data_IF_656689337056
#
_entry.id   IF_656689337056
#
_cell.length_a   1.000
_cell.length_b   1.000
_cell.length_c   1.000
_cell.angle_alpha   90.00
_cell.angle_beta   90.00
_cell.angle_gamma   90.00
#
_symmetry.space_group_name_H-M   'P 1'
#
loop_
_entity.id
_entity.type
_entity.pdbx_description
1 polymer ?
#
# COMPACT_ATOMS: atom_id res chain seq x y z
N UNK A 1 -39.68 27.32 -40.59
CA UNK A 1 -39.87 26.20 -40.52
C UNK A 1 -38.99 25.88 -39.29
N UNK A 2 -38.80 25.95 -38.20
CA UNK A 2 -37.56 26.15 -36.87
C UNK A 2 -37.62 24.60 -35.82
N UNK A 3 -36.18 24.67 -36.83
CA UNK A 3 -35.81 23.09 -36.22
C UNK A 3 -35.20 23.39 -34.71
N UNK A 4 -35.93 23.11 -33.21
CA UNK A 4 -35.18 22.70 -32.26
C UNK A 4 -34.72 21.33 -32.44
N UNK A 5 -33.31 21.44 -32.33
CA UNK A 5 -32.94 20.29 -31.61
C UNK A 5 -33.17 20.26 -30.38
N UNK A 6 -34.13 19.22 -29.71
CA UNK A 6 -33.36 18.81 -28.24
C UNK A 6 -32.33 18.18 -27.87
N UNK A 7 -31.36 18.79 -27.05
CA UNK A 7 -30.11 18.47 -26.75
C UNK A 7 -30.34 17.05 -25.67
N UNK A 8 -30.26 15.88 -26.07
CA UNK A 8 -30.77 15.25 -25.08
C UNK A 8 -29.71 14.91 -24.21
N UNK A 9 -30.33 14.95 -22.37
CA UNK A 9 -28.39 15.09 -22.27
C UNK A 9 -27.97 14.13 -21.58
N UNK A 10 -26.36 14.48 -22.76
CA UNK A 10 -25.91 13.01 -22.72
C UNK A 10 -25.97 12.16 -21.02
N UNK A 11 -26.00 10.99 -20.77
CA UNK A 11 -25.80 10.33 -19.40
C UNK A 11 -24.07 10.60 -19.06
N UNK A 12 -23.25 11.11 -18.91
CA UNK A 12 -22.22 11.25 -18.34
C UNK A 12 -21.66 9.60 -17.35
N UNK A 13 -21.46 8.91 -18.08
CA UNK A 13 -20.55 7.49 -17.51
C UNK A 13 -19.95 7.92 -17.01
N UNK A 14 -19.95 7.95 -15.39
CA UNK A 14 -18.96 8.06 -14.80
C UNK A 14 -18.02 7.34 -15.09
N UNK A 15 -16.44 8.12 -15.13
CA UNK A 15 -15.39 7.29 -15.62
C UNK A 15 -14.65 6.74 -14.41
N UNK A 16 -14.51 5.11 -14.72
CA UNK A 16 -13.70 4.62 -13.84
C UNK A 16 -12.00 4.65 -13.25
N UNK A 17 -12.06 4.94 -12.16
CA UNK A 17 -10.31 4.64 -11.85
C UNK A 17 -9.82 3.56 -11.53
N UNK A 18 -8.86 2.90 -12.73
CA UNK A 18 -8.11 1.91 -12.37
C UNK A 18 -7.10 1.41 -11.27
N UNK A 19 -6.37 2.48 -10.92
CA UNK A 19 -5.08 2.52 -10.76
C UNK A 19 -4.60 4.10 -9.28
N UNK A 20 -4.02 4.04 -8.75
CA UNK A 20 -3.47 5.02 -7.93
C UNK A 20 -2.38 4.43 -7.66
N UNK A 21 -1.43 5.56 -8.17
CA UNK A 21 0.30 5.45 -7.81
C UNK A 21 0.59 6.60 -6.49
N UNK A 22 0.73 5.68 -5.56
CA UNK A 22 1.39 6.29 -4.31
C UNK A 22 3.02 5.74 -3.70
N UNK A 23 3.58 6.59 -2.86
CA UNK A 23 4.93 6.67 -1.83
C UNK A 23 4.63 6.21 -0.66
N UNK A 24 4.94 4.98 -0.23
CA UNK A 24 4.92 5.14 1.48
C UNK A 24 5.47 6.05 2.01
N UNK A 25 5.18 6.96 3.04
CA UNK A 25 6.29 8.16 3.80
C UNK A 25 5.56 8.10 5.00
N UNK A 26 6.13 7.34 5.93
CA UNK A 26 5.51 6.53 7.33
C UNK A 26 4.73 5.45 7.34
N UNK A 27 3.95 5.63 7.86
CA UNK A 27 2.37 4.27 7.96
C UNK A 27 1.44 4.56 6.53
N UNK A 28 2.01 5.85 5.66
CA UNK A 28 1.29 5.89 4.56
C UNK A 28 1.18 5.90 3.61
N UNK A 29 0.33 5.32 2.33
CA UNK A 29 1.02 5.60 1.11
C UNK A 29 0.11 6.98 0.99
N UNK A 30 0.69 7.71 0.01
CA UNK A 30 0.84 9.22 -0.49
C UNK A 30 0.76 9.45 -1.79
N UNK A 31 -0.08 9.71 -2.05
CA UNK A 31 -0.33 9.78 -3.99
C UNK A 31 -1.29 11.20 -4.54
N UNK A 32 -1.16 10.94 -5.85
CA UNK A 32 -2.46 11.97 -6.42
C UNK A 32 -3.57 11.05 -7.16
N UNK A 33 -4.76 11.60 -6.72
CA UNK A 33 -5.87 11.28 -8.23
C UNK A 33 -5.62 12.56 -9.03
N UNK A 34 -5.92 11.86 -10.19
CA UNK A 34 -5.79 13.20 -11.43
C UNK A 34 -7.09 13.54 -11.94
N UNK A 35 -7.66 14.71 -12.28
CA UNK A 35 -6.88 16.07 -11.73
C UNK A 35 -6.46 17.05 -10.69
N UNK A 36 -5.82 16.55 -10.31
CA UNK A 36 -5.43 17.50 -8.68
C UNK A 36 -5.82 17.11 -7.43
N UNK A 37 -6.53 15.87 -6.79
CA UNK A 37 -6.84 15.91 -5.47
C UNK A 37 -5.48 15.37 -5.25
N UNK A 38 -5.33 15.37 -3.61
CA UNK A 38 -4.09 14.25 -2.85
C UNK A 38 -4.89 13.49 -2.45
N UNK A 39 -4.23 12.16 -2.61
CA UNK A 39 -4.47 10.94 -2.00
C UNK A 39 -3.52 10.60 -1.30
N UNK A 40 -4.56 9.92 0.55
CA UNK A 40 -3.89 8.81 1.67
C UNK A 40 -4.26 8.00 2.07
N UNK A 41 -3.42 7.41 1.80
CA UNK A 41 -4.23 5.53 2.65
C UNK A 41 -3.44 5.24 3.52
N UNK A 42 -3.87 5.85 5.09
CA UNK A 42 -3.18 5.59 6.44
C UNK A 42 -3.54 4.11 6.80
N UNK A 43 -2.40 3.50 6.98
CA UNK A 43 -2.47 2.32 7.32
C UNK A 43 -2.22 2.15 8.94
N UNK A 44 -3.39 1.02 9.54
CA UNK A 44 -4.08 1.34 10.94
C UNK A 44 -3.54 -0.37 11.59
N UNK A 45 -3.57 -0.99 10.31
CA UNK A 45 -3.28 -2.87 10.86
C UNK A 45 -2.90 -3.80 9.88
N UNK A 46 -2.43 -4.76 10.51
CA UNK A 46 -2.22 -5.81 8.88
C UNK A 46 -2.67 -7.51 9.82
N UNK A 47 -2.99 -7.88 8.63
CA UNK A 47 -3.43 -9.09 8.61
C UNK A 47 -3.21 -10.66 7.65
N UNK A 48 -3.19 -12.04 7.99
CA UNK A 48 -3.70 -12.51 7.07
C UNK A 48 -4.87 -13.30 7.05
N UNK A 49 -5.35 -12.66 6.04
CA UNK A 49 -7.06 -13.34 5.36
C UNK A 49 -7.19 -14.12 4.37
N UNK A 50 -7.53 -15.16 4.18
CA UNK A 50 -7.18 -16.20 3.03
C UNK A 50 -6.12 -16.49 2.46
N UNK A 51 -5.16 -16.36 3.21
CA UNK A 51 -3.41 -16.47 2.58
C UNK A 51 -2.76 -15.76 2.09
N UNK A 52 -3.45 -14.52 2.10
CA UNK A 52 -3.18 -12.94 1.81
C UNK A 52 -2.94 -12.01 2.94
N UNK A 53 -1.65 -11.14 2.53
CA UNK A 53 -1.61 -9.92 3.47
C UNK A 53 -3.24 -8.86 2.94
N UNK A 54 -3.59 -8.48 4.18
CA UNK A 54 -4.31 -7.73 4.15
C UNK A 54 -4.56 -6.49 5.21
N UNK A 55 -4.02 -5.46 4.62
CA UNK A 55 -4.33 -3.86 5.54
C UNK A 55 -5.57 -3.60 5.33
N UNK A 56 -5.63 -2.86 6.68
CA UNK A 56 -6.74 -2.05 7.40
C UNK A 56 -6.33 -0.29 7.21
N UNK A 57 -7.03 0.62 6.84
CA UNK A 57 -6.34 1.87 7.19
C UNK A 57 -7.60 2.56 7.01
N UNK A 58 -7.20 3.81 6.67
CA UNK A 58 -8.17 5.08 6.38
C UNK A 58 -7.19 5.49 4.98
N UNK A 59 -8.75 5.61 3.85
CA UNK A 59 -8.07 6.57 2.84
C UNK A 59 -9.06 8.17 2.89
N UNK A 60 -7.98 9.06 2.93
CA UNK A 60 -8.23 10.15 3.04
C UNK A 60 -8.17 10.68 1.84
N UNK A 61 -8.95 11.90 0.92
CA UNK A 61 -8.93 12.16 0.08
C UNK A 61 -8.91 13.98 -0.63
N UNK A 62 -8.39 14.90 -0.58
CA UNK A 62 -8.29 16.14 -0.65
C UNK A 62 -8.65 17.20 -1.75
N UNK A 63 -9.70 17.16 -2.11
CA UNK A 63 -9.91 18.18 -3.36
C UNK A 63 -9.11 19.46 -3.65
N UNK A 64 -9.24 19.81 -4.87
CA UNK A 64 -8.45 21.10 -4.99
C UNK A 64 -8.85 22.32 -4.43
N UNK A 65 -10.29 21.98 -4.14
CA UNK A 65 -10.68 23.38 -3.12
C UNK A 65 -10.49 23.12 -1.94
N UNK A 66 -9.33 22.27 -1.60
CA UNK A 66 -9.03 21.91 0.21
C UNK A 66 -9.74 21.32 0.55
N UNK A 67 -11.21 20.83 0.11
CA UNK A 67 -12.05 20.25 0.60
C UNK A 67 -11.60 18.30 1.03
N UNK A 68 -11.44 18.58 2.28
CA UNK A 68 -10.90 17.03 2.95
C UNK A 68 -12.07 15.84 2.77
N UNK A 69 -12.22 14.73 2.11
CA UNK A 69 -12.88 13.69 2.91
C UNK A 69 -12.32 12.55 3.04
N UNK A 70 -12.65 11.45 3.87
CA UNK A 70 -12.47 9.86 4.26
C UNK A 70 -13.73 8.98 4.43
N UNK A 71 -12.81 7.77 4.36
CA UNK A 71 -13.42 6.80 4.52
C UNK A 71 -12.58 5.65 5.10
N UNK A 72 -13.13 5.21 6.26
CA UNK A 72 -12.55 4.23 7.69
C UNK A 72 -12.55 2.88 7.23
N UNK A 73 -11.66 2.01 7.71
CA UNK A 73 -12.01 0.70 7.73
C UNK A 73 -11.89 -0.25 6.38
N UNK A 74 -10.78 1.01 5.66
CA UNK A 74 -10.87 0.49 4.15
C UNK A 74 -9.83 -0.69 4.08
N UNK A 75 -10.53 -1.54 3.36
CA UNK A 75 -9.34 -2.84 3.18
C UNK A 75 -8.20 -3.05 1.91
N UNK A 76 -7.18 -2.91 1.74
CA UNK A 76 -6.48 -3.18 0.55
C UNK A 76 -6.01 -4.52 0.84
N UNK A 77 -6.09 -5.75 0.10
CA UNK A 77 -5.64 -7.01 -0.14
C UNK A 77 -4.47 -7.21 -1.14
N UNK A 78 -3.09 -7.60 -0.80
CA UNK A 78 -2.10 -8.09 -1.64
C UNK A 78 -2.58 -9.13 -2.78
N UNK A 79 -2.10 -8.17 -4.04
CA UNK A 79 -2.23 -8.88 -5.41
C UNK A 79 -0.85 -9.47 -6.31
N UNK A 80 -0.04 -8.24 -5.81
CA UNK A 80 1.73 -9.18 -6.11
C UNK A 80 2.59 -7.83 -6.05
N UNK A 81 3.49 -8.10 -6.00
CA UNK A 81 4.64 -7.20 -5.86
C UNK A 81 5.52 -7.48 -7.10
N UNK A 82 6.16 -6.43 -7.66
CA UNK A 82 7.19 -6.33 -8.59
C UNK A 82 8.72 -5.45 -7.80
N UNK A 83 9.74 -5.61 -8.50
CA UNK A 83 11.23 -5.04 -7.95
C UNK A 83 11.94 -6.58 -7.27
N UNK A 84 13.01 -6.45 -7.11
CA UNK A 84 13.90 -7.45 -6.44
C UNK A 84 13.43 -7.64 -5.26
N UNK A 85 13.37 -8.75 -5.08
CA UNK A 85 13.36 -9.38 -3.11
C UNK A 85 14.72 -10.00 -2.57
N UNK A 86 15.33 -8.49 -2.09
CA UNK A 86 16.57 -8.45 -1.51
C UNK A 86 16.47 -8.75 -0.52
N UNK A 87 17.86 -8.95 0.44
CA UNK A 87 17.81 -8.70 1.71
C UNK A 87 18.33 -7.13 2.45
N UNK A 88 17.31 -7.14 2.71
CA UNK A 88 17.09 -6.05 3.94
C UNK A 88 17.10 -6.00 5.50
N UNK A 89 17.42 -5.36 5.80
CA UNK A 89 17.97 -5.23 7.20
C UNK A 89 17.30 -5.45 8.27
N UNK A 90 16.80 -6.67 8.71
CA UNK A 90 16.02 -6.89 9.99
C UNK A 90 16.06 -5.15 11.17
N UNK A 91 15.04 -5.27 10.98
CA UNK A 91 14.69 -4.16 12.39
C UNK A 91 15.28 -4.27 13.34
N UNK A 92 15.88 -3.80 14.07
CA UNK A 92 17.04 -3.96 15.31
C UNK A 92 15.92 -3.84 16.37
N UNK A 93 14.75 -3.60 16.36
CA UNK A 93 14.06 -3.82 17.53
C UNK A 93 13.08 -5.25 16.89
N UNK A 94 13.00 -6.20 16.11
CA UNK A 94 12.64 -7.23 16.18
C UNK A 94 13.36 -8.67 16.50
N UNK A 95 13.35 -9.07 17.73
CA UNK A 95 13.71 -9.91 18.51
C UNK A 95 13.37 -11.65 17.85
N UNK A 96 12.43 -11.16 17.12
CA UNK A 96 12.14 -12.78 16.83
C UNK A 96 13.09 -13.37 15.73
N UNK A 97 13.81 -14.90 16.47
CA UNK A 97 14.33 -15.93 16.00
C UNK A 97 13.42 -16.41 14.74
N UNK A 98 13.04 -16.15 13.70
CA UNK A 98 12.57 -17.30 12.72
C UNK A 98 13.36 -17.06 11.53
N UNK A 99 13.41 -18.20 10.79
CA UNK A 99 13.79 -18.79 9.32
C UNK A 99 13.13 -17.54 8.60
N UNK A 100 14.34 -16.87 7.72
CA UNK A 100 13.89 -15.70 7.04
C UNK A 100 13.53 -16.82 5.68
N UNK A 101 12.62 -16.01 5.21
CA UNK A 101 12.05 -16.43 3.46
C UNK A 101 13.19 -16.46 2.42
N UNK A 102 14.70 -15.78 3.33
CA UNK A 102 15.31 -15.28 2.08
C UNK A 102 16.54 -16.01 3.07
N UNK A 103 17.69 -16.58 2.35
CA UNK A 103 18.83 -17.53 2.96
C UNK A 103 20.09 -16.81 3.33
N UNK A 104 19.98 -15.69 3.75
CA UNK A 104 20.38 -14.50 4.14
C UNK A 104 20.29 -13.58 4.92
N UNK A 105 20.09 -13.55 6.03
CA UNK A 105 19.85 -12.23 7.25
C UNK A 105 21.62 -12.33 7.46
N UNK A 106 21.89 -10.94 6.78
CA UNK A 106 23.43 -10.72 7.46
C UNK A 106 22.90 -9.91 8.59
N UNK A 107 23.80 -10.76 9.80
CA UNK A 107 23.74 -10.70 11.23
C UNK A 107 25.59 -10.13 10.82
N UNK A 108 25.83 -8.15 10.81
CA UNK A 108 27.02 -8.04 10.73
C UNK A 108 26.82 -6.64 12.06
N UNK A 109 28.02 -6.42 12.84
CA UNK A 109 27.85 -5.59 13.91
C UNK A 109 28.41 -4.25 13.68
N UNK A 110 28.64 -3.83 12.61
CA UNK A 110 28.98 -2.52 12.06
C UNK A 110 27.81 -1.25 11.98
N UNK A 111 28.68 -0.33 11.85
CA UNK A 111 27.42 0.67 12.05
C UNK A 111 27.38 0.85 9.78
N UNK A 112 26.52 0.90 9.52
CA UNK A 112 26.05 0.84 8.06
C UNK A 112 25.89 2.42 7.57
N UNK A 113 27.18 2.81 7.01
CA UNK A 113 27.58 3.98 6.55
C UNK A 113 27.05 3.79 5.09
N UNK A 114 26.41 2.90 3.86
CA UNK A 114 26.06 2.49 2.66
C UNK A 114 25.08 1.72 2.58
N UNK A 115 23.67 2.52 2.36
CA UNK A 115 22.72 1.61 2.02
C UNK A 115 22.26 0.95 0.85
N UNK A 116 23.54 0.56 0.08
CA UNK A 116 23.41 -0.13 -0.95
C UNK A 116 24.37 -1.60 -0.91
N UNK A 117 23.49 -2.68 -0.80
CA UNK A 117 24.64 -4.15 -0.95
C UNK A 117 23.30 -5.42 -1.52
N UNK A 118 23.63 -5.84 -2.59
CA UNK A 118 22.96 -6.69 -3.38
C UNK A 118 21.07 -6.29 -3.66
N UNK A 119 20.75 -5.41 -3.63
CA UNK A 119 19.70 -5.08 -4.26
C UNK A 119 18.81 -5.59 -4.35
N UNK A 120 17.49 -5.18 -3.45
CA UNK A 120 16.28 -4.45 -3.78
C UNK A 120 15.46 -5.10 -2.92
N UNK A 121 14.47 -4.27 -2.59
CA UNK A 121 12.93 -4.74 -1.26
C UNK A 121 12.22 -4.46 -2.84
N UNK A 122 11.01 -4.88 -1.89
CA UNK A 122 9.65 -4.39 -3.02
C UNK A 122 9.32 -3.10 -3.44
N UNK A 123 10.12 -3.16 -5.16
CA UNK A 123 9.59 -1.57 -5.66
C UNK A 123 8.44 -1.16 -5.86
N UNK A 124 7.57 -1.71 -5.63
CA UNK A 124 6.24 -1.73 -6.05
C UNK A 124 5.41 -2.69 -5.36
N UNK A 125 4.41 -2.48 -4.51
CA UNK A 125 3.27 -3.36 -4.14
C UNK A 125 2.10 -3.67 -4.69
N UNK A 126 0.87 -4.10 -4.73
CA UNK A 126 -0.46 -3.91 -5.64
C UNK A 126 -1.04 -4.44 -4.83
N UNK A 127 -1.95 -3.29 -4.26
CA UNK A 127 -2.84 -3.37 -3.11
C UNK A 127 -4.49 -3.67 -4.19
N UNK A 128 -5.20 -4.20 -3.80
CA UNK A 128 -6.88 -4.42 -4.65
C UNK A 128 -7.27 -3.73 -3.18
N UNK A 129 -7.96 -2.43 -3.02
CA UNK A 129 -8.86 -1.73 -2.52
C UNK A 129 -10.39 -1.99 -1.85
N UNK A 130 -10.64 -2.48 -1.29
CA UNK A 130 -12.17 -2.12 -1.54
C UNK A 130 -12.96 -1.46 -1.84
N UNK A 131 -14.16 -1.71 -2.02
CA UNK A 131 -14.81 -0.58 -3.21
C UNK A 131 -15.07 0.50 -2.07
N UNK A 132 -14.63 1.99 -2.73
CA UNK A 132 -14.99 3.29 -2.29
C UNK A 132 -16.04 4.05 -3.15
N UNK A 133 -16.61 4.91 -2.03
CA UNK A 133 -17.88 5.78 -3.14
C UNK A 133 -16.64 7.06 -2.97
N UNK A 134 -16.46 7.04 -4.93
CA UNK A 134 -16.01 8.59 -4.87
C UNK A 134 -16.92 9.72 -5.12
N UNK A 135 -18.18 9.68 -4.70
CA UNK A 135 -18.78 10.86 -4.76
C UNK A 135 -19.15 11.18 -3.01
N UNK A 136 -18.69 10.67 -2.00
CA UNK A 136 -18.87 10.60 -0.47
C UNK A 136 -16.97 11.39 -0.48
N UNK A 137 -16.00 10.96 -1.15
CA UNK A 137 -14.67 10.96 -1.25
C UNK A 137 -14.32 12.38 -1.86
N UNK A 138 -15.27 12.87 -2.58
CA UNK A 138 -15.60 14.91 -3.40
C UNK A 138 -14.32 14.27 -5.00
N UNK A 139 -14.67 12.80 -5.15
CA UNK A 139 -13.88 12.18 -6.65
C UNK A 139 -14.62 12.30 -7.62
N UNK A 140 -15.09 12.65 -8.61
CA UNK A 140 -15.17 12.56 -9.95
C UNK A 140 -15.17 11.07 -10.36
N UNK A 141 -14.82 10.25 -10.02
CA UNK A 141 -14.32 8.56 -10.59
C UNK A 141 -15.57 7.65 -10.12
N UNK A 142 -15.68 6.70 -10.82
CA UNK A 142 -15.85 5.42 -9.89
C UNK A 142 -14.65 4.42 -9.19
N UNK A 143 -14.80 4.13 -7.86
CA UNK A 143 -13.26 4.09 -7.52
C UNK A 143 -13.79 2.41 -6.59
N UNK A 144 -14.83 1.65 -7.36
CA UNK A 144 -15.51 0.94 -6.59
C UNK A 144 -14.62 -0.63 -7.01
N UNK A 145 -13.46 -0.40 -7.63
CA UNK A 145 -12.22 -1.14 -8.09
C UNK A 145 -10.94 -1.11 -8.35
N UNK A 146 -10.23 -0.01 -7.13
CA UNK A 146 -8.81 0.82 -7.46
C UNK A 146 -7.92 -0.35 -7.22
N UNK A 147 -6.76 -0.20 -7.91
CA UNK A 147 -5.37 -0.82 -7.29
C UNK A 147 -4.78 0.27 -7.05
N UNK A 148 -4.11 0.09 -5.20
CA UNK A 148 -3.12 1.11 -5.24
C UNK A 148 -1.83 0.56 -5.48
N UNK A 149 -1.19 1.00 -6.68
CA UNK A 149 0.12 0.89 -6.75
C UNK A 149 1.45 1.67 -5.54
N UNK A 150 1.56 1.11 -4.37
CA UNK A 150 2.55 1.64 -3.72
C UNK A 150 4.26 1.33 -4.22
N UNK A 151 4.86 2.43 -4.44
CA UNK A 151 6.37 2.13 -4.03
C UNK A 151 6.80 2.20 -2.85
N UNK A 152 7.57 2.18 -2.27
CA UNK A 152 8.31 1.86 -1.06
C UNK A 152 9.37 2.76 -1.37
N UNK A 153 9.50 3.53 -0.44
CA UNK A 153 10.45 4.24 -0.59
C UNK A 153 11.28 4.60 1.10
N UNK A 154 12.71 4.52 1.34
CA UNK A 154 12.95 4.02 2.47
C UNK A 154 13.08 5.66 3.12
N UNK A 155 12.15 6.48 2.97
CA UNK A 155 13.02 8.36 3.51
C UNK A 155 12.83 8.23 5.19
N UNK A 156 12.49 7.33 5.74
CA UNK A 156 12.74 7.19 7.32
C UNK A 156 12.99 6.04 7.77
N UNK A 157 12.92 5.74 9.12
CA UNK A 157 13.45 4.50 9.59
C UNK A 157 12.02 3.52 9.63
N UNK A 158 11.06 4.17 9.66
CA UNK A 158 9.39 3.33 9.89
C UNK A 158 9.30 2.64 8.71
N UNK A 159 9.63 3.47 7.40
CA UNK A 159 9.69 3.41 6.07
C UNK A 159 10.42 2.13 5.53
N UNK A 160 11.68 1.72 6.01
CA UNK A 160 12.33 1.19 6.00
C UNK A 160 11.83 0.07 6.77
N UNK A 161 11.26 0.17 8.56
CA UNK A 161 10.98 -1.30 8.95
C UNK A 161 9.93 -1.75 8.46
N UNK A 162 8.74 -0.97 7.45
CA UNK A 162 7.60 -1.43 7.18
C UNK A 162 7.88 -2.11 5.44
N UNK A 163 9.06 -1.73 5.19
CA UNK A 163 9.48 -2.45 3.68
C UNK A 163 10.00 -3.89 4.14
N UNK A 164 10.56 -3.74 5.31
CA UNK A 164 11.16 -5.45 5.64
C UNK A 164 9.72 -6.33 5.52
N UNK A 165 9.22 -5.84 6.29
CA UNK A 165 7.91 -6.74 7.29
C UNK A 165 7.24 -6.86 5.91
N UNK A 166 7.00 -6.42 5.22
CA UNK A 166 6.26 -6.39 4.00
C UNK A 166 6.91 -7.50 2.95
N UNK A 167 8.31 -7.29 2.78
CA UNK A 167 8.81 -8.54 1.30
C UNK A 167 8.74 -9.91 2.34
N UNK A 168 9.29 -9.63 3.43
CA UNK A 168 9.28 -11.20 4.27
C UNK A 168 7.95 -11.61 4.24
N UNK A 169 6.85 -10.89 4.48
CA UNK A 169 5.10 -11.38 4.73
C UNK A 169 4.96 -11.47 3.17
N UNK A 170 5.28 -10.95 2.17
CA UNK A 170 5.08 -10.96 0.60
C UNK A 170 5.85 -12.08 0.33
N UNK A 171 7.00 -12.85 0.23
CA UNK A 171 7.43 -13.55 -0.01
C UNK A 171 7.15 -15.31 0.98
N UNK A 172 6.55 -15.07 2.06
CA UNK A 172 6.25 -16.58 2.24
C UNK A 172 5.14 -16.63 1.56
N UNK A 173 4.25 -15.40 1.60
CA UNK A 173 2.69 -15.60 1.40
C UNK A 173 2.85 -16.25 -0.40
N UNK A 174 3.40 -15.67 -1.06
CA UNK A 174 4.15 -16.52 -2.73
C UNK A 174 4.16 -17.62 -2.45
N UNK A 175 4.99 -18.14 -1.73
CA UNK A 175 5.40 -19.44 -1.52
C UNK A 175 4.50 -20.22 -0.61
N UNK A 176 3.33 -19.76 -0.48
CA UNK A 176 2.44 -20.31 -0.02
C UNK A 176 2.50 -21.11 1.87
N UNK A 177 3.75 -19.88 2.52
CA UNK A 177 4.05 -20.75 3.52
C UNK A 177 3.73 -19.87 4.57
N UNK A 178 2.14 -19.79 4.66
CA UNK A 178 1.26 -18.71 5.93
C UNK A 178 1.84 -19.05 7.09
N UNK A 179 2.08 -20.04 8.08
CA UNK A 179 2.76 -20.15 8.96
C UNK A 179 4.05 -19.18 8.99
N UNK A 180 4.87 -19.20 7.93
CA UNK A 180 6.18 -18.34 8.34
C UNK A 180 5.96 -16.81 7.96
N UNK A 181 4.23 -16.40 7.08
CA UNK A 181 4.24 -15.24 6.91
C UNK A 181 3.57 -14.44 8.57
N UNK A 182 2.45 -15.38 9.13
CA UNK A 182 2.34 -14.80 10.15
C UNK A 182 2.87 -13.64 11.14
N UNK A 183 3.62 -14.49 11.84
CA UNK A 183 4.72 -13.63 12.77
C UNK A 183 5.38 -11.96 12.13
N UNK A 184 5.49 -12.13 11.17
CA UNK A 184 5.90 -10.91 10.12
C UNK A 184 4.94 -10.16 10.35
N UNK A 185 3.86 -10.77 9.82
CA UNK A 185 2.28 -9.59 9.27
C UNK A 185 1.64 -9.05 10.93
N UNK A 186 2.30 -10.01 12.21
CA UNK A 186 2.17 -9.77 13.71
C UNK A 186 2.57 -8.58 14.05
N UNK A 187 4.52 -8.71 13.47
CA UNK A 187 4.94 -7.23 13.54
C UNK A 187 4.48 -6.21 12.93
N UNK A 188 4.02 -5.98 11.84
CA UNK A 188 3.96 -5.17 10.87
C UNK A 188 2.39 -4.51 11.59
N UNK A 189 1.25 -5.10 11.99
CA UNK A 189 0.51 -4.98 13.09
C UNK A 189 1.23 -3.93 13.79
N UNK A 190 1.71 -4.15 14.80
CA UNK A 190 2.06 -3.39 16.20
C UNK A 190 3.21 -2.62 15.72
N UNK A 191 3.99 -2.67 14.99
CA UNK A 191 4.37 -1.34 13.57
C UNK A 191 3.71 -0.32 13.49
N UNK A 192 2.16 -0.77 12.80
CA UNK A 192 1.62 -0.03 12.24
C UNK A 192 0.51 0.54 13.27
N UNK A 193 0.61 0.89 14.76
CA UNK A 193 -0.27 0.79 16.06
C UNK A 193 0.39 1.89 16.59
N UNK A 194 1.86 1.52 17.01
CA UNK A 194 3.06 2.75 17.52
C UNK A 194 3.18 2.04 18.62
#
# INVERSE_FOLDING_TARGET
MIFTQKKTAATRTVRKLHSIHALLNGRSFVGKIEPGHEFVYALQSAAVVNGKLELTGKVSVKAASGKTAAAENVKATLRGVQGAIGAAQKPANFKLVLPSAFAADAQDDKPLTEFTDSRSGLGVIYLALSALDGKTLGVPFDLSAVQLNGRITAVDQIARDLQWFLNQAAAALESNQVSVAEPYVSELDRVLRG
#
